data_IF_661522962753
#
_entry.id   IF_661522962753
#
_cell.length_a   1.000
_cell.length_b   1.000
_cell.length_c   1.000
_cell.angle_alpha   90.00
_cell.angle_beta   90.00
_cell.angle_gamma   90.00
#
_symmetry.space_group_name_H-M   'P 1'
#
loop_
_entity.id
_entity.type
_entity.pdbx_description
1 polymer ?
#
# COMPACT_ATOMS: atom_id res chain seq x y z
N UNK A 1 17.78 -48.59 28.56
CA UNK A 1 17.35 -47.80 28.91
C UNK A 1 16.65 -46.68 28.02
N UNK A 2 15.98 -46.80 27.46
CA UNK A 2 15.23 -45.74 26.67
C UNK A 2 14.54 -44.58 26.98
N UNK A 3 14.59 -43.63 27.45
CA UNK A 3 14.29 -42.37 27.52
C UNK A 3 13.18 -41.87 26.66
N UNK A 4 12.42 -41.95 26.83
CA UNK A 4 10.81 -41.31 25.73
C UNK A 4 11.43 -39.96 26.28
N UNK A 5 11.31 -39.06 25.26
CA UNK A 5 11.07 -37.90 25.53
C UNK A 5 9.41 -37.30 25.49
N UNK A 6 9.10 -36.99 26.23
CA UNK A 6 7.85 -36.34 27.21
C UNK A 6 7.67 -35.40 26.34
N UNK A 7 6.98 -35.26 24.91
CA UNK A 7 6.46 -34.54 23.98
C UNK A 7 5.88 -33.28 25.28
N UNK A 8 5.70 -32.30 25.44
CA UNK A 8 5.13 -31.21 26.52
C UNK A 8 3.49 -31.09 25.26
N UNK A 9 2.93 -31.03 26.11
CA UNK A 9 1.16 -30.75 25.77
C UNK A 9 1.50 -29.35 24.74
N UNK A 10 0.87 -29.45 23.87
CA UNK A 10 1.37 -28.27 22.78
C UNK A 10 -0.61 -27.81 23.13
N UNK A 11 -0.46 -26.30 24.15
CA UNK A 11 -1.18 -26.08 24.54
C UNK A 11 -2.03 -25.74 23.33
N UNK A 12 -3.65 -25.61 23.08
CA UNK A 12 -4.68 -25.28 22.70
C UNK A 12 -3.87 -23.57 22.27
N UNK A 13 -3.98 -23.73 20.75
CA UNK A 13 -4.26 -21.96 20.59
C UNK A 13 -5.27 -21.24 20.22
N UNK A 14 -5.77 -20.49 20.98
CA UNK A 14 -7.13 -19.96 21.10
C UNK A 14 -7.47 -19.56 19.86
N UNK A 15 -8.72 -19.68 19.63
CA UNK A 15 -9.28 -19.27 18.57
C UNK A 15 -10.12 -17.59 18.57
N UNK A 16 -9.98 -17.04 17.18
CA UNK A 16 -10.37 -15.42 16.92
C UNK A 16 -11.31 -15.18 15.76
N UNK A 17 -11.01 -13.79 15.50
CA UNK A 17 -11.50 -13.73 14.39
C UNK A 17 -10.38 -12.73 13.81
N UNK A 18 -10.12 -12.96 12.14
CA UNK A 18 -9.68 -12.00 11.26
C UNK A 18 -10.71 -11.38 10.48
N UNK A 19 -10.31 -10.24 10.28
CA UNK A 19 -11.58 -9.40 10.07
C UNK A 19 -10.98 -8.67 8.59
N UNK A 20 -11.77 -8.62 7.37
CA UNK A 20 -10.91 -8.83 6.32
C UNK A 20 -11.62 -6.81 5.80
N UNK A 21 -12.65 -6.68 5.66
CA UNK A 21 -13.33 -5.56 5.66
C UNK A 21 -14.50 -4.74 6.19
N UNK A 22 -14.63 -3.81 6.38
CA UNK A 22 -16.53 -3.67 6.80
C UNK A 22 -17.24 -3.45 5.24
N UNK A 23 -18.13 -3.68 5.36
CA UNK A 23 -19.58 -3.14 4.49
C UNK A 23 -20.91 -2.72 5.09
N UNK A 24 -21.20 -2.06 4.06
CA UNK A 24 -23.16 -1.88 4.73
C UNK A 24 -24.20 -2.70 4.48
N UNK A 25 -24.35 -3.70 5.57
CA UNK A 25 -25.62 -4.70 5.14
C UNK A 25 -26.18 -4.55 6.53
N UNK A 26 -27.39 -5.02 6.35
CA UNK A 26 -28.41 -5.50 7.31
C UNK A 26 -28.60 -7.38 7.41
N UNK A 27 -28.32 -7.80 6.17
CA UNK A 27 -28.75 -9.32 6.38
C UNK A 27 -27.02 -9.66 6.71
N UNK A 28 -27.32 -10.78 7.43
CA UNK A 28 -26.29 -11.75 7.36
C UNK A 28 -25.35 -12.43 6.11
N UNK A 29 -24.60 -12.37 5.79
CA UNK A 29 -23.46 -12.89 4.65
C UNK A 29 -22.96 -13.98 4.75
N UNK A 30 -22.77 -14.87 3.91
CA UNK A 30 -21.41 -15.76 3.92
C UNK A 30 -20.88 -15.96 2.39
N UNK A 31 -19.41 -15.85 2.38
CA UNK A 31 -19.04 -16.08 1.12
C UNK A 31 -17.98 -16.93 0.78
N UNK A 32 -18.13 -18.16 1.63
CA UNK A 32 -17.58 -19.57 1.47
C UNK A 32 -16.27 -19.42 2.47
N UNK A 33 -15.50 -20.94 1.80
CA UNK A 33 -14.57 -21.48 2.65
C UNK A 33 -13.23 -21.16 1.94
N UNK A 34 -12.84 -19.31 2.34
CA UNK A 34 -11.68 -19.01 1.61
C UNK A 34 -10.60 -18.35 2.77
N UNK A 35 -11.11 -17.85 4.25
CA UNK A 35 -10.34 -17.94 5.48
C UNK A 35 -9.12 -17.60 5.18
N UNK A 36 -8.12 -17.09 5.97
CA UNK A 36 -6.83 -17.01 5.88
C UNK A 36 -5.97 -17.81 6.49
N UNK A 37 -5.05 -18.46 6.23
CA UNK A 37 -4.26 -19.74 7.27
C UNK A 37 -4.35 -20.92 6.61
N UNK A 38 -4.92 -20.75 5.46
CA UNK A 38 -5.12 -22.28 4.18
C UNK A 38 -6.09 -23.60 5.10
N UNK A 39 -6.91 -23.05 6.05
CA UNK A 39 -7.87 -23.90 6.90
C UNK A 39 -9.10 -24.30 6.32
N UNK A 40 -9.54 -23.25 5.29
CA UNK A 40 -10.65 -23.57 4.29
C UNK A 40 -11.78 -23.31 5.51
N UNK A 41 -11.50 -22.12 6.67
CA UNK A 41 -12.54 -21.52 7.46
C UNK A 41 -13.78 -20.55 6.25
N UNK A 42 -14.80 -20.92 7.21
CA UNK A 42 -16.25 -19.50 6.46
C UNK A 42 -15.38 -18.65 6.67
N UNK A 43 -15.94 -17.76 5.58
CA UNK A 43 -15.93 -16.13 5.60
C UNK A 43 -17.40 -15.57 5.77
N UNK A 44 -17.47 -14.70 6.48
CA UNK A 44 -19.20 -14.42 7.15
C UNK A 44 -19.10 -13.21 7.86
N UNK A 45 -20.38 -12.57 7.99
CA UNK A 45 -20.51 -11.31 8.12
C UNK A 45 -20.65 -11.17 9.43
N UNK A 46 -20.15 -10.29 10.54
CA UNK A 46 -20.57 -9.59 12.16
C UNK A 46 -21.49 -8.28 12.14
N UNK A 47 -22.19 -8.31 12.60
CA UNK A 47 -23.48 -7.13 12.30
C UNK A 47 -23.51 -6.18 13.31
N UNK A 48 -23.57 -4.89 13.15
CA UNK A 48 -24.16 -3.92 14.17
C UNK A 48 -24.80 -2.86 13.49
N UNK A 49 -25.87 -2.72 13.65
CA UNK A 49 -27.02 -1.46 13.22
C UNK A 49 -26.44 -1.17 10.99
N UNK A 50 -26.91 -1.89 10.49
CA UNK A 50 -26.79 -2.30 9.14
C UNK A 50 -25.29 -1.98 8.48
N UNK A 51 -24.03 -1.77 9.46
CA UNK A 51 -22.53 -2.58 9.30
C UNK A 51 -22.29 -3.41 9.94
N UNK A 52 -21.45 -4.25 8.71
CA UNK A 52 -21.07 -5.59 9.10
C UNK A 52 -19.72 -6.12 8.79
N UNK A 53 -18.67 -6.69 9.85
CA UNK A 53 -17.48 -7.03 9.64
C UNK A 53 -17.32 -7.94 8.57
N UNK A 54 -16.53 -8.39 7.29
CA UNK A 54 -16.53 -9.90 6.90
C UNK A 54 -15.24 -10.49 7.61
N UNK A 55 -15.50 -11.40 8.11
CA UNK A 55 -14.90 -12.14 8.77
C UNK A 55 -14.27 -13.53 8.87
N UNK A 56 -13.06 -14.33 8.94
CA UNK A 56 -13.30 -15.63 9.22
C UNK A 56 -12.87 -15.89 10.45
N UNK A 57 -13.13 -17.13 11.13
CA UNK A 57 -12.42 -17.89 12.13
C UNK A 57 -11.16 -18.07 11.90
N UNK A 58 -10.22 -17.83 12.77
CA UNK A 58 -8.77 -18.53 12.50
C UNK A 58 -8.14 -17.97 14.15
N UNK A 59 -7.19 -19.23 13.84
CA UNK A 59 -6.46 -18.65 15.33
C UNK A 59 -5.42 -17.16 15.95
N UNK A 60 -5.26 -17.31 17.17
CA UNK A 60 -4.99 -16.11 17.43
C UNK A 60 -3.13 -16.10 17.22
N UNK A 61 -3.06 -15.99 16.27
CA UNK A 61 -1.48 -15.99 16.05
C UNK A 61 -1.36 -14.54 14.51
N UNK A 62 0.18 -13.86 14.84
CA UNK A 62 0.83 -12.98 14.15
C UNK A 62 0.57 -13.77 12.86
N UNK A 63 -0.18 -13.32 11.60
CA UNK A 63 0.52 -14.14 9.99
C UNK A 63 1.00 -13.25 9.43
N UNK A 64 2.48 -14.28 9.15
CA UNK A 64 3.28 -13.42 8.18
C UNK A 64 2.58 -12.54 7.23
N UNK A 65 3.32 -11.35 6.10
CA UNK A 65 2.74 -11.48 5.02
C UNK A 65 3.30 -11.64 3.77
N UNK A 66 3.36 -13.54 3.73
CA UNK A 66 3.68 -14.00 2.86
C UNK A 66 2.96 -14.39 1.78
N UNK A 67 2.72 -14.32 0.75
CA UNK A 67 2.45 -14.47 -0.69
C UNK A 67 0.90 -15.06 -0.44
N UNK A 68 1.19 -16.44 0.05
CA UNK A 68 -0.38 -17.12 0.63
C UNK A 68 -1.48 -16.47 1.32
N UNK A 69 -0.62 -16.12 2.44
CA UNK A 69 -1.94 -14.91 3.23
C UNK A 69 -2.42 -13.91 2.70
N UNK A 70 -1.26 -13.00 2.15
CA UNK A 70 -2.01 -11.63 1.54
C UNK A 70 -2.69 -12.02 0.30
N UNK A 71 -2.62 -12.85 -0.90
CA UNK A 71 -3.46 -13.76 -1.35
C UNK A 71 -4.63 -13.75 -0.77
N UNK A 72 -4.84 -14.53 0.13
CA UNK A 72 -6.39 -14.99 0.87
C UNK A 72 -6.76 -13.93 1.51
N UNK A 73 -6.12 -12.90 1.64
CA UNK A 73 -6.70 -11.42 2.36
C UNK A 73 -7.32 -10.64 0.94
N UNK A 74 -6.58 -10.31 0.54
CA UNK A 74 -7.36 -9.87 -0.92
C UNK A 74 -8.11 -10.89 -1.46
N UNK A 75 -8.31 -11.70 -2.25
CA UNK A 75 -9.05 -12.87 -2.72
C UNK A 75 -10.42 -12.73 -1.76
N UNK A 76 -10.41 -12.75 -0.91
CA UNK A 76 -11.66 -12.33 0.56
C UNK A 76 -12.14 -10.49 -0.45
N UNK A 77 -11.50 -9.41 -0.27
CA UNK A 77 -11.72 -8.50 0.15
C UNK A 77 -12.51 -7.89 -1.70
N UNK A 78 -11.54 -8.66 -2.48
CA UNK A 78 -12.17 -8.57 -4.25
C UNK A 78 -13.39 -9.63 -4.83
N UNK A 79 -13.65 -10.32 -3.56
CA UNK A 79 -14.62 -11.55 -3.79
C UNK A 79 -16.46 -10.02 -3.06
N UNK A 80 -16.02 -9.74 -2.17
CA UNK A 80 -16.95 -8.86 -1.23
C UNK A 80 -16.84 -7.53 -2.39
N UNK A 81 -15.85 -6.81 -2.85
CA UNK A 81 -16.17 -5.87 -3.65
C UNK A 81 -17.14 -5.96 -4.86
N UNK A 82 -17.38 -7.41 -5.37
CA UNK A 82 -18.27 -7.53 -6.27
C UNK A 82 -19.71 -7.06 -6.16
N UNK A 83 -19.61 -7.41 -4.85
CA UNK A 83 -21.99 -7.14 -4.37
C UNK A 83 -21.99 -5.83 -3.21
N UNK A 84 -20.65 -5.03 -2.31
CA UNK A 84 -20.62 -4.25 -1.71
C UNK A 84 -19.44 -3.43 -2.18
N UNK A 85 -19.93 -2.32 -1.77
CA UNK A 85 -18.90 -1.16 -1.13
C UNK A 85 -18.11 -1.42 0.06
N UNK A 86 -16.66 -1.62 0.09
CA UNK A 86 -15.77 -2.25 0.75
C UNK A 86 -14.84 -1.25 1.25
N UNK A 87 -14.63 -0.97 2.52
CA UNK A 87 -14.05 -0.72 3.53
C UNK A 87 -12.30 -1.59 4.13
N UNK A 88 -11.53 -1.42 3.22
CA UNK A 88 -10.95 -2.57 4.01
C UNK A 88 -9.89 -2.81 4.81
N UNK A 89 -10.03 -3.59 6.11
CA UNK A 89 -8.64 -3.82 7.20
C UNK A 89 -7.63 -3.93 6.31
N UNK A 90 -6.44 -3.54 7.61
CA UNK A 90 -4.77 -3.71 7.19
C UNK A 90 -4.78 -5.05 7.05
N UNK A 91 -3.97 -5.90 6.76
CA UNK A 91 -3.29 -7.00 6.68
C UNK A 91 -3.02 -7.47 8.51
N UNK A 92 -3.72 -8.56 8.23
CA UNK A 92 -2.75 -8.86 10.40
C UNK A 92 -4.43 -8.29 11.35
N UNK A 93 -5.61 -7.88 10.62
CA UNK A 93 -6.32 -7.29 11.58
C UNK A 93 -7.10 -8.53 12.39
N UNK A 94 -6.45 -8.59 13.77
CA UNK A 94 -7.32 -9.70 14.27
C UNK A 94 -7.93 -9.31 15.85
N UNK A 95 -9.29 -9.89 16.14
CA UNK A 95 -9.94 -9.83 17.30
C UNK A 95 -9.84 -11.18 18.19
N UNK A 96 -10.14 -10.94 19.03
CA UNK A 96 -10.76 -12.41 20.11
C UNK A 96 -11.96 -12.34 20.08
N UNK A 97 -12.82 -11.71 19.59
CA UNK A 97 -14.43 -12.33 19.69
C UNK A 97 -15.12 -11.58 18.80
N UNK A 98 -16.35 -11.88 18.08
CA UNK A 98 -17.25 -10.91 18.02
C UNK A 98 -18.09 -9.72 18.23
N UNK A 99 -17.97 -9.78 19.56
CA UNK A 99 -18.11 -8.79 20.66
C UNK A 99 -17.13 -7.10 20.88
N UNK A 100 -15.88 -7.85 20.83
CA UNK A 100 -14.87 -6.92 20.36
C UNK A 100 -15.38 -6.14 19.10
N UNK A 101 -15.83 -6.88 18.31
CA UNK A 101 -15.74 -6.32 16.62
C UNK A 101 -16.80 -5.81 16.73
N UNK A 102 -18.10 -6.01 17.80
CA UNK A 102 -18.99 -4.97 17.51
C UNK A 102 -19.03 -3.96 17.96
N UNK A 103 -18.15 -3.83 19.17
CA UNK A 103 -17.47 -2.60 20.27
C UNK A 103 -16.98 -1.64 18.78
N UNK A 104 -16.06 -2.15 18.15
CA UNK A 104 -15.05 -1.68 17.37
C UNK A 104 -16.12 -0.91 15.91
N UNK A 105 -16.47 -1.42 15.80
CA UNK A 105 -18.42 -0.71 14.96
C UNK A 105 -19.01 0.12 15.51
N UNK A 106 -18.84 0.05 16.70
CA UNK A 106 -19.84 0.46 17.48
C UNK A 106 -19.19 1.98 17.59
N UNK A 107 -18.35 2.01 18.28
CA UNK A 107 -17.18 2.86 18.23
C UNK A 107 -16.98 4.25 17.01
N UNK A 108 -17.53 3.88 16.09
CA UNK A 108 -16.65 3.84 15.21
C UNK A 108 -17.70 4.40 13.97
N UNK A 109 -19.08 4.23 14.03
CA UNK A 109 -20.12 3.77 13.41
C UNK A 109 -20.53 5.11 12.24
N UNK A 110 -20.07 6.36 12.96
CA UNK A 110 -20.67 7.66 11.82
C UNK A 110 -19.43 7.52 10.90
N UNK A 111 -18.40 7.58 11.57
CA UNK A 111 -16.85 7.74 11.14
C UNK A 111 -17.02 6.38 9.47
N UNK A 112 -17.30 5.15 9.67
CA UNK A 112 -17.10 4.37 8.77
C UNK A 112 -18.43 4.38 7.62
N UNK A 113 -19.73 4.89 8.21
CA UNK A 113 -20.61 5.30 7.42
C UNK A 113 -20.55 6.36 6.67
N UNK A 114 -19.76 7.58 6.64
CA UNK A 114 -19.01 8.43 6.15
C UNK A 114 -18.27 8.40 5.22
N UNK A 115 -16.88 7.25 5.66
CA UNK A 115 -15.88 6.78 4.07
C UNK A 115 -16.73 5.94 3.63
N UNK A 116 -17.91 4.55 3.79
CA UNK A 116 -18.42 4.00 2.61
C UNK A 116 -18.82 4.56 1.69
N UNK A 117 -20.03 5.72 2.41
CA UNK A 117 -20.65 6.68 1.27
C UNK A 117 -20.17 7.24 0.48
N UNK A 118 -18.24 7.84 0.54
CA UNK A 118 -17.76 8.33 -0.11
C UNK A 118 -16.75 7.31 -0.64
N UNK A 119 -17.15 5.95 -0.36
CA UNK A 119 -16.20 5.39 -1.24
C UNK A 119 -16.88 4.37 -2.12
N UNK A 120 -18.31 4.83 -2.28
CA UNK A 120 -19.54 4.26 -2.91
C UNK A 120 -19.16 4.07 -4.56
N UNK A 121 -19.30 3.34 -5.19
CA UNK A 121 -19.09 3.57 -6.48
C UNK A 121 -17.97 3.63 -7.23
N UNK A 122 -16.61 3.35 -6.14
CA UNK A 122 -15.27 3.92 -6.02
C UNK A 122 -14.57 2.93 -6.52
N UNK A 123 -13.24 2.41 -7.14
CA UNK A 123 -12.33 1.76 -7.36
C UNK A 123 -11.02 2.10 -7.42
N UNK A 124 -9.81 1.20 -6.76
CA UNK A 124 -8.23 2.01 -6.78
C UNK A 124 -7.92 0.93 -7.56
N UNK A 125 -7.17 2.06 -8.84
CA UNK A 125 -6.02 1.33 -9.55
C UNK A 125 -4.78 1.84 -9.10
N UNK A 126 -3.83 0.78 -8.83
CA UNK A 126 -2.64 0.85 -8.79
C UNK A 126 -1.16 1.03 -9.96
N UNK A 127 -0.58 1.95 -10.09
CA UNK A 127 0.28 2.16 -11.28
C UNK A 127 1.80 2.52 -10.76
N UNK A 128 2.86 1.67 -11.21
CA UNK A 128 4.10 1.69 -10.85
C UNK A 128 4.97 2.02 -12.04
N UNK A 129 5.50 2.81 -11.70
CA UNK A 129 6.51 3.47 -13.66
C UNK A 129 8.08 2.82 -13.29
N UNK A 130 8.37 2.27 -13.80
CA UNK A 130 9.98 1.79 -13.84
C UNK A 130 10.55 2.32 -15.26
N UNK A 131 11.37 2.50 -15.50
CA UNK A 131 12.37 2.93 -16.06
C UNK A 131 13.51 1.81 -16.41
N UNK A 132 14.36 2.07 -17.42
CA UNK A 132 15.32 1.53 -17.94
C UNK A 132 16.64 2.33 -17.68
N UNK A 133 17.41 2.95 -16.51
CA UNK A 133 18.24 3.37 -15.95
C UNK A 133 19.35 3.52 -16.78
N UNK A 134 20.11 2.44 -17.07
CA UNK A 134 21.01 2.61 -18.10
C UNK A 134 21.29 2.61 -18.94
N UNK A 135 20.12 2.67 -20.47
CA UNK A 135 19.24 3.49 -21.24
C UNK A 135 19.34 4.94 -21.16
N UNK A 136 18.83 5.46 -19.74
CA UNK A 136 18.47 6.71 -20.38
C UNK A 136 19.56 7.68 -19.65
N UNK A 137 20.10 6.60 -19.13
CA UNK A 137 21.87 7.21 -18.74
C UNK A 137 22.80 7.49 -20.26
N UNK A 138 22.71 6.22 -20.62
CA UNK A 138 23.24 6.61 -22.28
C UNK A 138 22.74 7.59 -23.13
N UNK A 139 21.58 7.86 -23.38
CA UNK A 139 20.53 8.88 -24.28
C UNK A 139 21.50 10.43 -23.67
N UNK A 140 21.74 10.53 -22.04
CA UNK A 140 21.78 11.85 -21.61
C UNK A 140 23.01 11.48 -22.17
N UNK A 141 24.02 10.36 -22.11
CA UNK A 141 25.66 10.99 -22.07
C UNK A 141 25.71 11.60 -24.14
N UNK A 142 24.65 11.43 -24.43
CA UNK A 142 24.79 11.60 -26.04
C UNK A 142 24.03 12.69 -26.36
N UNK A 143 22.85 13.04 -25.75
CA UNK A 143 22.26 14.69 -25.86
C UNK A 143 22.78 15.65 -25.06
N UNK A 144 23.49 15.62 -23.85
CA UNK A 144 23.79 16.44 -23.32
C UNK A 144 25.74 16.92 -23.77
N UNK A 145 25.72 18.21 -23.80
CA UNK A 145 26.97 18.64 -24.38
C UNK A 145 28.03 18.68 -23.19
N UNK A 146 27.74 19.28 -22.12
CA UNK A 146 28.96 19.05 -20.59
C UNK A 146 28.63 17.61 -20.52
N UNK A 147 27.98 16.92 -20.49
CA UNK A 147 28.43 15.23 -19.61
C UNK A 147 29.18 14.91 -20.84
N UNK A 148 28.60 15.13 -22.24
CA UNK A 148 29.75 14.84 -22.99
C UNK A 148 31.42 15.35 -22.84
N UNK A 149 31.04 16.47 -23.22
CA UNK A 149 32.11 17.05 -22.80
C UNK A 149 33.28 16.76 -21.80
N UNK A 150 32.62 16.66 -20.78
CA UNK A 150 33.44 16.39 -18.81
C UNK A 150 33.72 14.58 -19.52
N UNK A 151 33.12 14.21 -20.04
CA UNK A 151 33.24 12.16 -20.62
C UNK A 151 34.72 12.74 -21.14
N UNK A 152 34.73 13.22 -22.34
CA UNK A 152 36.16 13.07 -23.37
C UNK A 152 37.29 13.74 -22.51
N UNK A 153 37.11 14.74 -21.61
CA UNK A 153 38.21 15.12 -20.77
C UNK A 153 38.68 14.27 -20.14
N UNK A 154 38.05 13.33 -19.05
CA UNK A 154 37.97 12.70 -18.84
C UNK A 154 38.85 11.31 -19.15
N UNK A 155 38.63 10.56 -20.65
CA UNK A 155 39.08 9.65 -21.45
C UNK A 155 40.19 10.29 -21.83
N UNK A 156 40.60 11.45 -22.38
CA UNK A 156 41.71 11.39 -22.89
C UNK A 156 42.95 12.59 -22.47
N UNK A 157 42.93 12.09 -21.03
CA UNK A 157 43.70 12.58 -19.75
C UNK A 157 44.37 11.33 -19.13
N UNK A 158 45.68 10.86 -19.23
CA UNK A 158 46.36 9.68 -19.28
C UNK A 158 46.78 9.78 -17.82
N UNK A 159 46.51 10.93 -16.64
CA UNK A 159 47.21 10.15 -15.44
C UNK A 159 47.16 11.58 -14.54
N UNK A 160 46.73 10.76 -13.21
CA UNK A 160 46.32 11.73 -11.90
C UNK A 160 45.60 12.23 -11.62
N UNK A 161 44.54 13.00 -12.68
CA UNK A 161 43.52 14.64 -12.15
C UNK A 161 42.36 14.28 -12.67
N UNK A 162 41.90 12.92 -12.64
CA UNK A 162 40.96 12.80 -13.25
C UNK A 162 39.37 12.75 -12.02
N UNK A 163 39.96 12.39 -10.91
CA UNK A 163 38.87 11.99 -9.53
C UNK A 163 38.10 13.32 -9.44
N UNK A 164 38.27 14.37 -9.21
CA UNK A 164 37.11 15.55 -9.01
C UNK A 164 36.26 15.76 -10.48
N UNK A 165 37.11 15.30 -12.06
CA UNK A 165 36.14 15.53 -13.27
C UNK A 165 35.57 14.26 -13.01
N UNK A 166 35.79 12.91 -12.66
CA UNK A 166 34.60 11.91 -12.51
C UNK A 166 33.35 11.98 -11.49
N UNK A 167 33.90 12.56 -10.07
CA UNK A 167 33.21 13.36 -9.10
C UNK A 167 31.97 13.97 -9.55
N UNK A 168 32.86 15.07 -10.06
CA UNK A 168 31.58 16.32 -11.24
C UNK A 168 30.79 15.37 -11.91
N UNK A 169 31.08 14.47 -13.01
CA UNK A 169 30.53 14.03 -14.01
C UNK A 169 29.23 13.15 -13.49
N UNK A 170 29.68 12.48 -12.38
CA UNK A 170 28.65 11.19 -11.36
C UNK A 170 27.20 12.41 -11.00
N UNK A 171 27.95 13.51 -10.68
CA UNK A 171 26.52 14.45 -9.76
C UNK A 171 26.14 14.87 -11.14
N UNK A 172 26.70 15.33 -11.98
CA UNK A 172 26.24 16.25 -13.28
C UNK A 172 24.58 15.17 -14.07
N UNK A 173 25.47 13.73 -14.17
CA UNK A 173 24.63 12.29 -14.57
C UNK A 173 23.30 12.35 -13.77
N UNK A 174 23.79 12.23 -11.86
CA UNK A 174 22.53 12.16 -11.23
C UNK A 174 21.35 13.13 -11.14
N UNK A 175 21.84 14.40 -11.62
CA UNK A 175 21.07 15.64 -11.58
C UNK A 175 20.20 15.53 -12.94
N UNK A 176 20.74 15.18 -14.14
CA UNK A 176 20.19 15.17 -15.21
C UNK A 176 19.03 13.99 -15.03
N UNK A 177 19.17 13.28 -14.58
CA UNK A 177 18.50 11.65 -14.52
C UNK A 177 17.67 12.01 -13.68
N UNK A 178 17.88 12.90 -12.15
CA UNK A 178 16.86 13.25 -11.30
C UNK A 178 15.76 14.02 -12.16
N UNK A 179 16.26 15.34 -12.89
CA UNK A 179 15.28 16.19 -13.97
C UNK A 179 14.68 15.22 -15.22
N UNK A 180 14.70 14.38 -15.28
CA UNK A 180 14.18 13.48 -16.40
C UNK A 180 13.31 12.93 -15.54
N UNK A 181 13.48 12.21 -14.69
CA UNK A 181 12.42 11.17 -13.55
C UNK A 181 11.34 12.26 -13.14
N UNK A 182 11.52 13.27 -13.25
CA UNK A 182 10.29 14.51 -12.20
C UNK A 182 10.22 14.54 -13.66
N UNK A 183 10.30 14.95 -14.45
CA UNK A 183 9.77 15.42 -16.33
C UNK A 183 8.82 14.29 -16.57
N UNK A 184 9.07 12.96 -16.87
CA UNK A 184 8.60 11.93 -16.61
C UNK A 184 7.41 11.98 -15.85
N UNK A 185 7.52 11.96 -14.59
CA UNK A 185 6.22 11.97 -13.39
C UNK A 185 5.74 12.59 -13.33
N UNK A 186 5.85 14.40 -13.69
CA UNK A 186 5.01 15.27 -13.90
C UNK A 186 3.99 14.90 -14.70
N UNK A 187 4.12 14.16 -16.37
CA UNK A 187 3.87 14.29 -16.95
C UNK A 187 2.40 12.89 -17.08
N UNK A 188 2.95 11.97 -16.62
CA UNK A 188 2.27 10.95 -16.02
C UNK A 188 1.04 11.18 -15.41
N UNK A 189 1.60 11.48 -14.53
CA UNK A 189 0.86 12.13 -13.47
C UNK A 189 -0.31 12.88 -13.05
N UNK A 190 -0.01 13.60 -13.74
CA UNK A 190 -0.93 15.09 -14.19
C UNK A 190 -1.90 14.75 -15.04
N UNK A 191 -1.71 13.68 -16.60
CA UNK A 191 -2.67 13.50 -17.16
C UNK A 191 -3.47 12.33 -16.47
N UNK A 192 -3.18 11.55 -15.55
CA UNK A 192 -4.00 10.54 -15.09
C UNK A 192 -4.66 11.19 -13.59
N UNK A 193 -4.54 12.21 -13.25
CA UNK A 193 -4.82 12.74 -11.94
C UNK A 193 -6.22 13.39 -12.50
N UNK A 194 -5.76 14.18 -13.49
CA UNK A 194 -6.98 14.90 -13.68
C UNK A 194 -8.56 13.87 -14.26
N UNK A 195 -8.37 12.55 -14.76
CA UNK A 195 -9.33 11.48 -14.47
C UNK A 195 -10.23 11.00 -13.44
N UNK A 196 -8.86 11.19 -12.17
CA UNK A 196 -9.08 10.43 -11.01
C UNK A 196 -10.31 11.60 -10.34
N UNK A 197 -11.18 10.80 -9.20
CA UNK A 197 -11.60 11.40 -8.38
C UNK A 197 -10.56 11.77 -6.96
N UNK A 198 -9.28 10.89 -6.41
CA UNK A 198 -7.95 10.97 -5.97
C UNK A 198 -7.37 10.63 -6.28
N UNK A 199 -6.28 11.45 -6.08
CA UNK A 199 -5.18 10.12 -6.54
C UNK A 199 -3.70 10.28 -4.82
N UNK A 200 -2.61 9.54 -5.36
CA UNK A 200 -1.89 9.50 -3.92
C UNK A 200 -0.84 9.21 -4.40
N UNK A 201 0.34 9.91 -4.24
CA UNK A 201 1.66 9.41 -4.42
C UNK A 201 2.34 8.98 -3.71
N UNK A 202 2.89 7.18 -3.53
CA UNK A 202 3.30 6.98 -2.33
C UNK A 202 5.14 6.75 -3.22
N UNK A 203 6.07 6.55 -2.40
CA UNK A 203 7.42 6.14 -2.07
C UNK A 203 7.55 5.09 -3.20
N UNK A 204 8.66 5.82 -4.29
CA UNK A 204 9.20 4.61 -4.95
C UNK A 204 9.94 3.78 -4.10
N UNK A 205 9.89 2.30 -4.73
CA UNK A 205 10.57 1.07 -4.00
C UNK A 205 11.86 0.91 -5.42
N UNK A 206 13.00 1.00 -4.64
CA UNK A 206 14.11 0.75 -5.12
C UNK A 206 14.90 1.84 -6.54
N UNK A 207 16.00 1.60 -7.32
CA UNK A 207 16.43 2.83 -8.05
C UNK A 207 15.51 2.57 -9.42
N UNK A 208 15.19 2.08 -9.85
CA UNK A 208 14.05 1.54 -11.10
C UNK A 208 12.85 2.15 -11.51
N UNK A 209 12.09 2.13 -9.59
CA UNK A 209 10.76 2.51 -10.09
C UNK A 209 11.05 4.40 -10.03
N UNK A 210 10.14 4.76 -11.07
CA UNK A 210 10.25 6.23 -10.96
C UNK A 210 9.20 6.69 -10.09
N UNK A 211 7.53 5.83 -10.49
CA UNK A 211 6.49 6.36 -9.93
C UNK A 211 5.97 5.10 -9.38
N UNK A 212 5.45 5.78 -8.04
CA UNK A 212 4.13 4.31 -7.22
C UNK A 212 2.93 5.45 -7.31
N UNK A 213 1.85 5.25 -7.50
CA UNK A 213 0.97 6.12 -7.46
C UNK A 213 -0.38 5.10 -7.18
N UNK A 214 -1.33 5.22 -6.50
CA UNK A 214 -2.83 4.91 -6.39
C UNK A 214 -4.06 6.00 -6.87
N UNK A 215 -5.16 5.75 -7.78
CA UNK A 215 -5.34 6.48 -8.10
C UNK A 215 -7.57 5.87 -8.01
N UNK A 216 -8.03 7.12 -7.70
CA UNK A 216 -9.28 6.78 -7.14
C UNK A 216 -10.39 6.80 -7.84
N UNK A 217 -10.89 6.08 -8.73
CA UNK A 217 -11.43 6.17 -10.13
C UNK A 217 -13.42 5.65 -9.55
N UNK A 218 -14.27 6.45 -10.07
CA UNK A 218 -15.43 5.90 -10.92
C UNK A 218 -14.98 4.56 -11.31
N UNK A 219 -15.99 3.69 -10.91
CA UNK A 219 -16.85 2.49 -11.54
C UNK A 219 -17.30 2.46 -13.34
N UNK A 220 -18.00 3.44 -13.13
CA UNK A 220 -18.38 4.01 -14.84
C UNK A 220 -17.83 4.19 -15.58
N UNK A 221 -16.25 5.24 -15.05
CA UNK A 221 -15.40 5.76 -15.68
C UNK A 221 -14.03 4.90 -15.68
N UNK A 222 -14.06 3.90 -15.23
CA UNK A 222 -12.90 2.49 -15.02
C UNK A 222 -12.10 2.50 -16.94
N UNK A 223 -13.18 2.16 -17.86
CA UNK A 223 -13.01 2.14 -19.13
C UNK A 223 -12.12 3.49 -19.70
N UNK A 224 -12.58 4.59 -19.34
CA UNK A 224 -11.69 5.42 -19.97
C UNK A 224 -10.38 5.74 -19.05
N UNK A 225 -10.60 5.64 -17.44
CA UNK A 225 -9.47 5.41 -17.56
C UNK A 225 -8.06 4.50 -17.63
N UNK A 226 -8.58 3.38 -17.87
CA UNK A 226 -7.88 2.05 -18.52
C UNK A 226 -7.30 2.59 -20.09
N UNK A 227 -7.87 3.39 -20.93
CA UNK A 227 -7.48 3.85 -22.57
C UNK A 227 -6.35 4.72 -21.84
N UNK A 228 -6.75 6.02 -21.23
CA UNK A 228 -5.41 6.70 -20.72
C UNK A 228 -4.59 6.13 -20.12
N UNK A 229 -4.55 4.70 -19.76
CA UNK A 229 -3.30 4.43 -18.99
C UNK A 229 -2.28 3.92 -19.87
N UNK A 230 -3.27 3.28 -21.10
CA UNK A 230 -3.06 2.58 -22.76
C UNK A 230 -1.69 3.50 -23.48
N UNK A 231 -2.66 4.73 -23.49
CA UNK A 231 -2.38 5.88 -24.51
C UNK A 231 -0.96 6.58 -23.92
N UNK A 232 -0.60 6.59 -22.83
CA UNK A 232 0.48 6.86 -21.96
C UNK A 232 1.56 6.15 -22.15
N UNK A 233 1.07 4.75 -21.37
CA UNK A 233 2.11 3.61 -22.21
C UNK A 233 2.45 3.18 -22.97
N UNK A 234 1.76 4.10 -24.53
CA UNK A 234 2.37 3.40 -25.81
C UNK A 234 3.03 4.56 -26.18
N UNK A 235 2.94 5.96 -25.43
CA UNK A 235 3.96 7.07 -25.85
C UNK A 235 5.56 6.82 -25.67
N UNK A 236 5.79 5.79 -24.25
CA UNK A 236 6.85 5.57 -23.57
C UNK A 236 7.03 4.61 -24.12
N UNK A 237 6.98 3.53 -24.98
CA UNK A 237 7.40 2.78 -24.98
C UNK A 237 8.91 2.68 -25.39
N UNK A 238 9.43 1.63 -24.82
CA UNK A 238 10.93 1.08 -25.17
C UNK A 238 11.33 2.10 -23.67
N UNK A 239 10.84 3.15 -23.66
CA UNK A 239 11.77 3.92 -22.47
C UNK A 239 11.23 3.81 -20.88
N UNK A 240 9.71 3.42 -20.56
CA UNK A 240 9.59 2.96 -19.72
C UNK A 240 8.35 1.95 -19.57
N UNK A 241 8.65 1.69 -18.56
CA UNK A 241 7.39 -0.01 -18.01
C UNK A 241 6.57 0.50 -17.10
N UNK A 242 5.20 0.26 -17.31
CA UNK A 242 3.94 0.45 -16.74
C UNK A 242 3.94 -0.72 -16.10
N UNK A 243 3.47 -0.63 -14.37
CA UNK A 243 3.01 -2.06 -14.06
C UNK A 243 1.70 -1.44 -13.40
N UNK A 244 0.09 -1.47 -14.01
CA UNK A 244 -1.40 -1.05 -13.91
C UNK A 244 -1.98 -2.40 -13.26
N UNK A 245 -2.79 -2.53 -12.15
CA UNK A 245 -3.38 -2.87 -11.22
C UNK A 245 -4.28 -2.46 -11.02
N UNK A 246 -5.08 -3.58 -10.69
CA UNK A 246 -6.84 -3.15 -10.43
C UNK A 246 -8.01 -3.99 -10.68
N UNK A 247 -9.14 -3.19 -10.54
CA UNK A 247 -9.35 -2.68 -9.65
C UNK A 247 -9.48 -3.47 -8.55
N UNK A 248 -9.27 -2.49 -7.47
CA UNK A 248 -8.84 -2.92 -5.85
C UNK A 248 -9.67 -2.35 -4.95
N UNK A 249 -10.20 -2.84 -4.04
CA UNK A 249 -10.58 -2.10 -2.53
C UNK A 249 -9.77 -0.65 -2.42
N UNK A 250 -10.11 0.48 -2.06
CA UNK A 250 -10.05 1.53 -1.69
C UNK A 250 -8.78 1.88 -0.71
N UNK A 251 -7.73 1.05 -0.40
CA UNK A 251 -6.69 0.65 0.25
C UNK A 251 -5.99 2.18 0.93
N UNK A 252 -5.62 3.22 -0.31
CA UNK A 252 -4.64 4.16 -0.25
C UNK A 252 -5.69 5.21 0.28
N UNK A 253 -6.79 5.15 0.40
CA UNK A 253 -8.02 6.39 0.46
C UNK A 253 -8.83 6.01 1.53
N UNK A 254 -8.86 4.66 1.93
CA UNK A 254 -9.18 4.94 3.62
C UNK A 254 -8.44 4.68 4.76
N UNK A 255 -8.84 5.61 5.83
CA UNK A 255 -7.68 5.93 6.55
C UNK A 255 -8.65 5.87 8.08
N UNK A 256 -9.08 4.75 8.69
CA UNK A 256 -9.65 5.39 9.94
C UNK A 256 -8.63 4.98 11.20
N UNK A 257 -8.53 5.97 11.68
CA UNK A 257 -7.85 6.30 13.11
C UNK A 257 -8.88 5.19 14.03
N UNK A 258 -8.78 3.84 14.86
CA UNK A 258 -9.21 3.35 15.57
C UNK A 258 -8.68 4.16 17.20
N UNK A 259 -9.36 4.87 17.76
CA UNK A 259 -9.17 4.92 18.84
C UNK A 259 -9.69 4.01 19.50
N UNK A 260 -8.81 2.77 20.18
CA UNK A 260 -8.84 1.64 20.80
C UNK A 260 -7.88 2.17 22.44
N UNK A 261 -9.14 2.52 23.16
CA UNK A 261 -9.71 3.21 24.75
C UNK A 261 -9.13 1.37 24.93
N UNK A 262 -8.00 1.83 25.66
CA UNK A 262 -7.43 0.49 26.32
C UNK A 262 -8.19 0.52 28.30
N UNK A 263 -9.02 -0.47 28.32
CA UNK A 263 -9.30 -0.59 29.67
C UNK A 263 -8.13 -0.20 30.76
N UNK A 264 -7.96 0.76 31.80
CA UNK A 264 -7.48 1.09 32.61
C UNK A 264 -7.18 -0.06 33.42
N UNK A 265 -6.12 -0.95 32.91
CA UNK A 265 -5.63 -2.00 33.85
C UNK A 265 -5.42 -1.28 35.15
N UNK A 266 -6.37 -1.99 36.68
CA UNK A 266 -6.24 -1.22 37.70
C UNK A 266 -4.66 -1.10 38.36
N UNK A 267 -4.46 0.00 39.50
CA UNK A 267 -2.88 0.12 39.63
C UNK A 267 -2.99 -0.93 40.58
N UNK A 268 -2.15 -1.58 40.79
CA UNK A 268 -1.33 -2.40 41.58
C UNK A 268 -0.21 -3.17 41.43
N UNK A 269 0.87 -2.09 42.00
CA UNK A 269 2.29 -2.35 42.39
C UNK A 269 3.26 -1.84 41.51
N UNK A 270 3.46 -0.72 42.01
CA UNK A 270 4.72 -0.11 41.21
C UNK A 270 6.25 -0.97 41.76
N UNK A 271 6.88 -1.05 40.72
CA UNK A 271 8.43 -1.09 40.92
C UNK A 271 8.78 -0.60 39.77
N UNK A 272 9.98 0.66 39.98
CA UNK A 272 10.85 1.23 39.14
C UNK A 272 11.64 0.75 38.13
N UNK A 273 11.97 2.49 37.41
CA UNK A 273 13.28 1.99 36.62
C UNK A 273 13.58 1.43 35.20
N UNK A 274 13.95 2.60 34.45
CA UNK A 274 14.69 2.30 33.22
C UNK A 274 14.44 3.03 32.03
N UNK A 275 15.32 4.24 31.79
CA UNK A 275 15.70 4.45 30.53
C UNK A 275 14.64 4.79 29.13
N UNK A 276 14.52 6.01 28.83
CA UNK A 276 13.79 6.64 27.54
C UNK A 276 14.83 6.70 26.54
N UNK A 277 14.15 5.63 25.40
CA UNK A 277 14.57 6.48 23.80
C UNK A 277 13.92 6.73 23.17
N UNK A 278 14.29 8.54 23.19
CA UNK A 278 13.56 9.29 21.96
C UNK A 278 13.81 8.14 20.50
N UNK A 279 12.52 8.27 19.31
CA UNK A 279 12.67 8.32 18.42
C UNK A 279 12.36 9.05 17.79
N UNK A 280 12.34 10.25 17.65
CA UNK A 280 12.21 11.21 16.42
C UNK A 280 11.77 10.74 15.30
N UNK A 281 10.31 11.03 15.55
CA UNK A 281 9.42 10.80 13.91
C UNK A 281 9.60 12.42 13.35
N UNK A 282 9.89 12.38 12.24
CA UNK A 282 9.98 13.73 11.07
C UNK A 282 8.62 13.96 10.79
N UNK A 283 7.95 15.04 10.85
CA UNK A 283 6.42 15.14 10.06
C UNK A 283 6.44 15.20 8.47
N UNK A 284 5.51 14.34 7.75
CA UNK A 284 5.24 14.13 7.07
C UNK A 284 4.84 15.62 5.94
N UNK A 285 5.64 16.31 4.95
CA UNK A 285 4.97 17.63 4.55
C UNK A 285 4.10 17.35 3.95
N UNK A 286 2.84 17.58 3.96
CA UNK A 286 1.27 17.69 3.28
C UNK A 286 2.07 18.90 2.57
N UNK A 287 2.04 18.83 0.79
CA UNK A 287 1.63 19.56 -0.04
C UNK A 287 0.59 20.22 0.23
N UNK A 288 0.23 21.71 0.56
CA UNK A 288 -1.11 22.67 0.41
C UNK A 288 -1.39 23.02 -0.90
N UNK A 289 -2.41 22.88 -1.05
CA UNK A 289 -3.08 23.62 -2.03
C UNK A 289 -2.36 24.75 -2.43
N UNK A 290 -2.00 25.04 -4.04
CA UNK A 290 -1.71 26.40 -3.95
C UNK A 290 -2.88 26.48 -4.96
N UNK A 291 -4.08 27.33 -4.49
CA UNK A 291 -5.08 28.13 -5.37
C UNK A 291 -4.18 29.20 -5.58
N UNK A 292 -4.39 29.85 -6.90
CA UNK A 292 -4.63 30.95 -7.76
C UNK A 292 -4.05 30.35 -9.44
#
# INVERSE_FOLDING_TARGET
MNREAEQSPVEPVSEGKYVYCIIETSEPRSFGPMGIGGRGDDVYTVQHKGLAAVVSNTPLVVYDPTRENVFAHEQVNETVMREFTVLPMAFGALFRTEEDIVELIRGTYDALRDVLAKMEGKVEFGLKVNWDRDKVTAELEEKDDEIRHLKEQITSRTTGSTYFARMQLGRLIETALTDQADAYIREVYSQLRDTAVASRANKPIGDRMIMNAAFLIERDREAEFDQKVKEIASKYEGKLSFKYTGPWPPYNFVHIRLKLERPELGEGGGLDRGERREGTTEPVRQLSNVSN
#
